data_IF_165682150334
#
_entry.id   IF_165682150334
#
_cell.length_a   1.000
_cell.length_b   1.000
_cell.length_c   1.000
_cell.angle_alpha   90.00
_cell.angle_beta   90.00
_cell.angle_gamma   90.00
#
_symmetry.space_group_name_H-M   'P 1'
#
loop_
_entity.id
_entity.type
_entity.pdbx_description
1 polymer ?
#
# COMPACT_ATOMS: atom_id res chain seq x y z
N UNK A 1 -42.08 -29.16 -26.07
CA UNK A 1 -40.70 -30.23 -25.70
C UNK A 1 -39.89 -29.83 -26.81
N UNK A 2 -39.02 -28.93 -26.70
CA UNK A 2 -37.74 -28.75 -27.52
C UNK A 2 -36.71 -29.22 -27.59
N UNK A 3 -36.59 -29.78 -28.75
CA UNK A 3 -35.46 -31.14 -29.01
C UNK A 3 -34.10 -30.26 -28.84
N UNK A 4 -32.82 -30.61 -28.14
CA UNK A 4 -32.26 -30.13 -27.63
C UNK A 4 -31.28 -29.52 -29.10
N UNK A 5 -31.03 -28.49 -29.41
CA UNK A 5 -30.12 -28.46 -30.66
C UNK A 5 -28.40 -28.50 -30.38
N UNK A 6 -28.61 -30.13 -31.04
CA UNK A 6 -27.02 -30.47 -30.78
C UNK A 6 -26.25 -30.09 -31.83
N UNK A 7 -26.52 -28.89 -32.53
CA UNK A 7 -25.47 -28.06 -33.55
C UNK A 7 -24.94 -26.97 -32.87
N UNK A 8 -25.58 -25.93 -32.00
CA UNK A 8 -25.40 -25.47 -30.74
C UNK A 8 -24.33 -26.27 -30.08
N UNK A 9 -24.77 -27.20 -29.52
CA UNK A 9 -23.81 -27.64 -28.42
C UNK A 9 -22.44 -28.14 -29.10
N UNK A 10 -22.50 -28.69 -30.44
CA UNK A 10 -21.11 -29.02 -31.15
C UNK A 10 -20.11 -27.88 -31.33
N UNK A 11 -20.67 -26.46 -31.80
CA UNK A 11 -19.79 -25.56 -32.40
C UNK A 11 -19.57 -24.81 -31.33
N UNK A 12 -20.38 -25.27 -29.38
CA UNK A 12 -19.89 -24.61 -28.32
C UNK A 12 -18.39 -25.28 -28.28
N UNK A 13 -18.86 -26.89 -28.09
CA UNK A 13 -17.71 -27.88 -27.63
C UNK A 13 -16.19 -27.96 -28.10
N UNK A 14 -16.45 -27.44 -29.81
CA UNK A 14 -15.37 -26.84 -30.68
C UNK A 14 -14.69 -25.65 -30.01
N UNK A 15 -15.56 -24.63 -29.60
CA UNK A 15 -14.70 -23.41 -29.42
C UNK A 15 -14.08 -23.56 -28.11
N UNK A 16 -14.98 -24.20 -27.20
CA UNK A 16 -14.47 -24.56 -25.88
C UNK A 16 -13.33 -25.40 -26.29
N UNK A 17 -12.83 -26.06 -26.64
CA UNK A 17 -11.65 -27.32 -27.46
C UNK A 17 -10.88 -26.35 -27.57
N UNK A 18 -10.77 -25.52 -28.81
CA UNK A 18 -10.15 -24.39 -29.36
C UNK A 18 -9.20 -23.73 -28.07
N UNK A 19 -10.07 -23.07 -26.93
CA UNK A 19 -9.80 -22.10 -26.19
C UNK A 19 -8.62 -23.65 -25.12
N UNK A 20 -9.02 -24.36 -25.10
CA UNK A 20 -8.20 -25.24 -23.66
C UNK A 20 -6.49 -25.82 -24.88
N UNK A 21 -6.99 -26.18 -26.02
CA UNK A 21 -5.77 -26.71 -26.84
C UNK A 21 -4.99 -24.98 -27.04
N UNK A 22 -5.59 -24.49 -26.91
CA UNK A 22 -4.47 -23.03 -26.99
C UNK A 22 -3.83 -22.48 -25.85
N UNK A 23 -4.65 -22.62 -24.24
CA UNK A 23 -4.38 -22.60 -23.32
C UNK A 23 -3.44 -23.46 -22.81
N UNK A 24 -3.00 -24.87 -23.13
CA UNK A 24 -2.01 -25.68 -22.96
C UNK A 24 -0.87 -25.90 -23.52
N UNK A 25 -1.03 -24.85 -25.49
CA UNK A 25 -0.10 -24.66 -25.34
C UNK A 25 1.18 -23.39 -25.31
N UNK A 26 0.27 -22.06 -24.73
CA UNK A 26 0.22 -20.94 -23.67
C UNK A 26 1.10 -21.47 -22.66
N UNK A 27 0.72 -22.51 -22.12
CA UNK A 27 1.42 -22.64 -20.21
C UNK A 27 2.82 -22.95 -20.52
N UNK A 28 3.13 -23.53 -21.32
CA UNK A 28 4.98 -23.58 -21.52
C UNK A 28 5.49 -22.62 -21.69
N UNK A 29 4.97 -21.88 -22.42
CA UNK A 29 5.78 -20.40 -23.11
C UNK A 29 5.26 -19.24 -22.03
N UNK A 30 4.50 -19.20 -21.38
CA UNK A 30 3.79 -18.45 -20.22
C UNK A 30 4.77 -19.12 -18.96
N UNK A 31 5.26 -20.01 -18.33
CA UNK A 31 6.37 -20.97 -17.20
C UNK A 31 7.51 -20.72 -17.97
N UNK A 32 7.65 -20.47 -19.39
CA UNK A 32 9.28 -20.22 -18.95
C UNK A 32 9.57 -18.39 -19.64
N UNK A 33 8.84 -17.38 -19.50
CA UNK A 33 8.89 -15.66 -19.56
C UNK A 33 8.73 -15.66 -17.35
N UNK A 34 7.89 -16.59 -16.60
CA UNK A 34 8.03 -16.34 -15.66
C UNK A 34 9.41 -16.59 -14.90
N UNK A 35 9.83 -17.82 -15.19
CA UNK A 35 11.22 -18.17 -14.88
C UNK A 35 11.90 -17.34 -14.99
N UNK A 36 12.41 -16.57 -16.39
CA UNK A 36 13.31 -15.61 -17.05
C UNK A 36 12.85 -14.34 -16.18
N UNK A 37 12.34 -14.63 -15.79
CA UNK A 37 11.80 -13.12 -14.89
C UNK A 37 12.64 -12.89 -13.62
N UNK A 38 12.97 -12.03 -13.31
CA UNK A 38 14.19 -11.52 -11.91
C UNK A 38 12.37 -11.59 -10.50
N UNK A 39 11.64 -10.53 -10.95
CA UNK A 39 10.27 -10.36 -10.48
C UNK A 39 9.38 -10.89 -9.98
N UNK A 40 8.80 -12.01 -10.94
CA UNK A 40 7.65 -13.28 -10.89
C UNK A 40 8.16 -14.49 -10.31
N UNK A 41 6.63 -14.72 -9.73
CA UNK A 41 7.28 -16.41 -9.46
C UNK A 41 6.01 -16.62 -9.79
N UNK A 42 6.14 -18.19 -10.33
CA UNK A 42 4.99 -19.25 -10.46
C UNK A 42 4.33 -19.56 -9.37
N UNK A 43 3.22 -19.80 -9.66
CA UNK A 43 2.45 -20.27 -8.26
C UNK A 43 1.09 -20.93 -8.46
N UNK A 44 1.43 -22.38 -7.85
CA UNK A 44 0.51 -23.25 -8.33
C UNK A 44 -0.76 -23.52 -7.59
N UNK A 45 -1.92 -23.15 -8.58
CA UNK A 45 -3.32 -23.37 -7.72
C UNK A 45 -4.37 -24.42 -8.20
N UNK A 46 -4.21 -25.08 -6.99
CA UNK A 46 -4.94 -26.46 -7.20
C UNK A 46 -6.66 -25.81 -8.11
N UNK A 47 -7.12 -27.15 -9.07
CA UNK A 47 -7.89 -26.99 -9.32
C UNK A 47 -7.97 -25.85 -10.83
N UNK A 48 -6.94 -24.99 -10.85
CA UNK A 48 -7.22 -24.17 -11.81
C UNK A 48 -7.15 -24.98 -13.34
N UNK A 49 -7.94 -24.51 -14.21
CA UNK A 49 -7.65 -24.82 -15.84
C UNK A 49 -7.31 -23.54 -16.67
N UNK A 50 -7.03 -22.75 -15.81
CA UNK A 50 -6.11 -21.53 -17.06
C UNK A 50 -4.68 -21.52 -16.88
N UNK A 51 -3.91 -20.87 -17.44
CA UNK A 51 -2.68 -20.90 -17.14
C UNK A 51 -1.59 -20.79 -16.20
N UNK A 52 -2.41 -20.35 -15.04
CA UNK A 52 -1.47 -20.29 -14.20
C UNK A 52 -2.00 -19.14 -12.63
N UNK A 53 -1.16 -19.48 -11.71
CA UNK A 53 -0.78 -17.95 -11.14
C UNK A 53 0.48 -17.22 -11.44
N UNK A 54 1.06 -16.55 -11.13
CA UNK A 54 1.81 -15.31 -10.78
C UNK A 54 1.89 -14.64 -9.64
N UNK A 55 3.20 -14.51 -8.67
CA UNK A 55 3.47 -13.77 -7.95
C UNK A 55 4.08 -12.50 -8.05
N UNK A 56 4.03 -11.37 -7.53
CA UNK A 56 4.89 -10.33 -8.01
C UNK A 56 5.52 -9.99 -6.22
N UNK A 57 7.07 -10.82 -6.82
CA UNK A 57 8.02 -10.62 -5.57
C UNK A 57 9.58 -9.60 -6.06
N UNK A 58 9.34 -8.29 -5.20
CA UNK A 58 10.14 -7.57 -5.43
C UNK A 58 11.62 -8.05 -5.19
N UNK A 59 12.76 -8.22 -5.81
CA UNK A 59 13.97 -8.49 -5.84
C UNK A 59 14.85 -8.35 -3.90
N UNK A 60 14.26 -7.37 -3.44
CA UNK A 60 14.60 -7.06 -2.03
C UNK A 60 14.12 -8.01 -1.22
N UNK A 61 12.61 -8.61 -1.41
CA UNK A 61 12.60 -10.15 -0.47
C UNK A 61 12.73 -11.23 -1.30
N UNK A 62 13.78 -11.32 -2.16
CA UNK A 62 13.97 -12.86 -2.70
C UNK A 62 14.93 -13.70 -1.80
N UNK A 63 15.98 -12.73 -1.03
CA UNK A 63 17.18 -13.39 -0.32
C UNK A 63 16.59 -12.85 1.13
N UNK A 64 15.25 -12.45 1.60
CA UNK A 64 14.36 -12.23 2.90
C UNK A 64 14.01 -13.66 3.28
N UNK A 65 14.63 -13.61 4.88
CA UNK A 65 13.64 -15.45 5.44
C UNK A 65 11.98 -14.55 5.28
N UNK A 66 11.40 -15.51 4.88
CA UNK A 66 9.93 -15.31 4.80
C UNK A 66 9.44 -15.47 6.48
N UNK A 67 9.56 -14.25 6.76
CA UNK A 67 8.70 -13.50 8.36
C UNK A 67 7.33 -13.56 7.89
N UNK A 68 6.58 -13.70 9.24
CA UNK A 68 5.16 -13.42 8.87
C UNK A 68 5.00 -11.85 8.57
N UNK A 69 5.53 -11.29 9.05
CA UNK A 69 5.38 -9.54 8.39
C UNK A 69 5.52 -9.20 6.99
N UNK A 70 6.91 -10.09 6.37
CA UNK A 70 7.61 -9.59 4.75
C UNK A 70 6.07 -10.51 3.99
N UNK A 71 5.50 -11.45 4.97
CA UNK A 71 4.42 -12.56 4.19
C UNK A 71 2.90 -11.74 4.00
N UNK A 72 2.59 -10.62 4.76
CA UNK A 72 1.66 -9.44 4.57
C UNK A 72 1.61 -8.38 3.88
N UNK A 73 3.48 -8.15 4.11
CA UNK A 73 3.60 -6.72 2.37
C UNK A 73 3.11 -7.85 1.32
N UNK A 74 4.16 -8.82 0.98
CA UNK A 74 3.98 -9.61 -0.18
C UNK A 74 2.43 -9.67 -0.78
N UNK A 75 1.34 -10.31 0.16
CA UNK A 75 -0.12 -10.21 0.24
C UNK A 75 -0.44 -8.80 -0.32
N UNK A 76 -0.38 -8.16 1.03
CA UNK A 76 -1.19 -6.71 0.32
C UNK A 76 -0.95 -5.84 -0.79
N UNK A 77 0.71 -6.26 -1.30
CA UNK A 77 1.21 -5.70 -2.42
C UNK A 77 0.44 -6.39 -3.43
N UNK A 78 0.60 -8.50 -3.94
CA UNK A 78 -0.02 -8.61 -4.49
C UNK A 78 -1.54 -8.34 -4.45
N UNK A 79 -2.36 -8.39 -3.64
CA UNK A 79 -3.82 -8.02 -3.93
C UNK A 79 -4.25 -6.50 -4.02
N UNK A 80 -3.22 -5.71 -4.07
CA UNK A 80 -3.03 -4.18 -4.31
C UNK A 80 -3.03 -4.63 -6.23
N UNK A 81 -1.93 -5.08 -6.50
CA UNK A 81 -1.65 -5.24 -7.94
C UNK A 81 -2.81 -5.60 -8.68
N UNK A 82 -3.77 -6.57 -8.33
CA UNK A 82 -4.56 -7.24 -8.70
C UNK A 82 -5.63 -6.27 -8.82
N UNK A 83 -5.57 -5.61 -7.94
CA UNK A 83 -7.18 -4.63 -7.90
C UNK A 83 -6.93 -3.45 -8.84
N UNK A 84 -5.48 -3.38 -9.36
CA UNK A 84 -5.27 -2.53 -10.22
C UNK A 84 -5.35 -2.75 -11.55
N UNK A 85 -5.03 -4.22 -12.04
CA UNK A 85 -4.88 -4.84 -12.65
C UNK A 85 -6.09 -5.19 -13.20
N UNK A 86 -7.01 -5.20 -12.44
CA UNK A 86 -8.42 -5.11 -12.69
C UNK A 86 -9.23 -4.26 -13.34
N UNK A 87 -8.56 -2.88 -13.28
CA UNK A 87 -9.40 -1.51 -13.74
C UNK A 87 -8.80 -1.95 -15.13
N UNK A 88 -7.38 -2.32 -15.54
CA UNK A 88 -7.46 -2.38 -16.90
C UNK A 88 -8.04 -3.59 -17.80
N UNK A 89 -8.14 -4.73 -16.79
CA UNK A 89 -7.89 -5.73 -17.61
C UNK A 89 -9.40 -7.27 -16.80
N UNK A 90 -10.45 -7.52 -17.26
CA UNK A 90 -11.04 -7.81 -16.24
C UNK A 90 -10.75 -9.57 -16.34
N UNK A 91 -9.64 -9.78 -17.06
CA UNK A 91 -9.11 -11.19 -17.64
C UNK A 91 -8.17 -11.60 -15.74
N UNK A 92 -7.48 -10.53 -15.32
CA UNK A 92 -7.12 -10.91 -14.20
C UNK A 92 -7.92 -10.77 -12.85
N UNK A 93 -7.03 -11.81 -11.92
CA UNK A 93 -8.28 -11.80 -10.52
C UNK A 93 -7.29 -12.37 -9.64
N UNK A 94 -7.77 -12.53 -8.32
CA UNK A 94 -7.19 -12.44 -7.05
C UNK A 94 -7.42 -14.04 -7.19
N UNK A 95 -6.07 -14.46 -6.85
CA UNK A 95 -6.38 -15.97 -6.19
C UNK A 95 -5.00 -16.05 -5.12
N UNK A 96 -4.77 -17.24 -4.35
CA UNK A 96 -4.05 -18.02 -3.20
C UNK A 96 -3.44 -18.93 -3.48
N UNK A 97 -1.58 -19.03 -3.75
CA UNK A 97 -1.25 -20.23 -3.72
C UNK A 97 -1.29 -21.34 -2.63
N UNK A 98 -0.68 -22.57 -2.63
CA UNK A 98 -0.66 -23.42 -1.65
C UNK A 98 -0.40 -22.77 -0.27
N UNK A 99 0.19 -22.25 -0.27
CA UNK A 99 1.30 -21.29 0.79
C UNK A 99 0.55 -20.39 1.58
N UNK A 100 -0.57 -20.09 0.82
CA UNK A 100 -1.77 -18.91 1.56
C UNK A 100 -1.23 -17.38 1.43
N UNK A 101 -0.79 -17.59 0.75
CA UNK A 101 -0.22 -16.29 -0.09
C UNK A 101 -0.87 -15.36 -1.76
N UNK A 102 -1.21 -14.35 -1.42
CA UNK A 102 -1.69 -14.10 -2.63
C UNK A 102 -1.19 -13.72 -4.48
N UNK A 103 -1.69 -13.86 -5.14
CA UNK A 103 -1.07 -14.16 -6.63
C UNK A 103 -2.05 -13.79 -7.46
N UNK A 104 -1.46 -13.42 -8.99
CA UNK A 104 -2.53 -13.29 -9.52
C UNK A 104 -2.73 -14.49 -10.57
N UNK A 105 -3.92 -14.48 -10.74
CA UNK A 105 -4.43 -15.90 -11.66
C UNK A 105 -5.14 -15.34 -13.23
N UNK A 106 -4.50 -16.09 -13.95
CA UNK A 106 -4.28 -15.94 -15.58
C UNK A 106 -5.24 -17.26 -15.70
N UNK A 107 -6.61 -16.46 -16.68
CA UNK A 107 -7.60 -17.50 -17.02
C UNK A 107 -7.34 -18.21 -18.21
N UNK A 108 -8.12 -19.29 -18.81
CA UNK A 108 -8.07 -19.65 -20.16
C UNK A 108 -7.78 -18.29 -21.24
N UNK A 109 -6.76 -18.58 -22.07
CA UNK A 109 -6.90 -17.76 -22.95
C UNK A 109 -6.90 -18.29 -24.52
N UNK A 110 -7.11 -17.82 -25.85
CA UNK A 110 -7.46 -17.88 -27.08
C UNK A 110 -5.96 -18.34 -27.88
N UNK A 111 -6.27 -18.46 -28.53
CA UNK A 111 -4.65 -18.54 -29.45
C UNK A 111 -4.11 -17.46 -29.51
N UNK A 112 -4.76 -16.53 -30.14
CA UNK A 112 -4.26 -14.71 -30.39
C UNK A 112 -4.16 -14.27 -29.03
N UNK A 113 -3.95 -14.60 -27.78
CA UNK A 113 -3.56 -13.86 -26.74
C UNK A 113 -1.96 -14.04 -26.68
N UNK A 114 -1.32 -13.08 -26.33
CA UNK A 114 -0.14 -12.57 -26.25
C UNK A 114 0.11 -12.22 -24.45
N UNK A 115 0.84 -13.51 -24.33
CA UNK A 115 1.51 -14.08 -22.74
C UNK A 115 2.44 -13.54 -22.43
N UNK A 116 3.16 -12.65 -23.30
CA UNK A 116 3.98 -11.75 -23.13
C UNK A 116 4.02 -9.92 -22.51
N UNK A 117 2.68 -9.76 -23.26
CA UNK A 117 2.32 -8.55 -23.28
C UNK A 117 1.63 -8.87 -21.65
N UNK A 118 0.84 -9.78 -21.39
CA UNK A 118 -0.22 -10.06 -19.72
C UNK A 118 1.03 -9.76 -18.97
N UNK A 119 2.23 -10.67 -19.56
CA UNK A 119 2.96 -10.62 -18.24
C UNK A 119 3.68 -9.45 -17.79
N UNK A 120 4.04 -8.60 -19.14
CA UNK A 120 4.69 -7.17 -19.06
C UNK A 120 3.49 -6.62 -18.26
N UNK A 121 2.75 -6.48 -18.59
CA UNK A 121 1.37 -5.72 -18.15
C UNK A 121 1.63 -5.98 -16.01
N UNK A 122 1.61 -7.22 -15.43
CA UNK A 122 2.10 -7.17 -14.05
C UNK A 122 3.45 -6.64 -13.83
N UNK A 123 4.32 -6.36 -14.59
CA UNK A 123 5.71 -6.32 -14.32
C UNK A 123 5.62 -4.67 -13.90
N UNK A 124 5.11 -4.72 -14.74
CA UNK A 124 4.80 -2.61 -15.13
C UNK A 124 4.22 -2.44 -13.95
N UNK A 125 2.57 -2.65 -13.99
CA UNK A 125 2.16 -2.59 -12.26
C UNK A 125 2.69 -2.74 -11.17
N UNK A 126 3.17 -3.92 -11.25
CA UNK A 126 3.89 -4.05 -9.94
C UNK A 126 5.32 -3.13 -9.90
N UNK A 127 5.69 -2.90 -10.38
CA UNK A 127 6.94 -1.83 -10.10
C UNK A 127 6.26 -0.55 -9.80
N UNK A 128 5.09 -0.35 -9.94
CA UNK A 128 4.33 1.12 -9.81
C UNK A 128 4.04 0.83 -8.39
N UNK A 129 3.28 -0.21 -7.99
CA UNK A 129 2.44 -0.22 -6.63
C UNK A 129 4.05 -0.86 -6.01
N UNK A 130 4.79 -1.00 -6.20
CA UNK A 130 6.35 -1.11 -5.19
C UNK A 130 6.77 0.49 -5.05
N UNK A 131 6.47 0.95 -6.34
CA UNK A 131 7.25 1.92 -6.02
C UNK A 131 6.21 3.34 -5.00
N UNK A 132 5.65 3.21 -5.21
CA UNK A 132 3.94 3.53 -4.51
C UNK A 132 4.00 3.64 -3.50
N UNK A 133 4.13 1.89 -2.79
CA UNK A 133 4.51 1.81 -1.00
C UNK A 133 5.13 2.26 -0.65
N UNK A 134 6.71 2.56 -1.55
CA UNK A 134 8.00 3.20 -0.71
C UNK A 134 7.42 4.50 -0.29
N UNK A 135 7.01 5.08 -1.44
CA UNK A 135 6.49 6.80 -1.07
C UNK A 135 6.06 6.88 0.08
N UNK A 136 5.16 6.30 0.04
CA UNK A 136 3.89 5.94 1.61
C UNK A 136 4.65 5.89 2.53
N UNK A 137 5.49 4.44 2.71
CA UNK A 137 6.16 4.35 4.13
C UNK A 137 7.19 5.76 4.49
N UNK A 138 7.75 6.13 3.25
CA UNK A 138 8.73 7.21 2.89
C UNK A 138 7.76 8.72 4.16
N UNK A 139 6.96 9.13 3.46
CA UNK A 139 6.24 9.73 4.34
C UNK A 139 5.07 9.63 5.37
N UNK A 140 4.91 8.72 5.80
CA UNK A 140 4.61 8.25 7.07
C UNK A 140 5.62 8.24 8.14
N UNK A 141 7.12 8.00 7.90
CA UNK A 141 8.25 7.97 8.79
C UNK A 141 8.31 9.68 9.05
N UNK A 142 8.78 9.93 7.69
CA UNK A 142 8.61 11.93 7.79
C UNK A 142 7.48 12.21 8.54
N UNK A 143 6.10 12.17 8.95
CA UNK A 143 5.14 12.38 9.31
C UNK A 143 5.28 12.65 10.62
N UNK A 144 6.11 11.03 11.59
CA UNK A 144 6.26 10.14 12.68
C UNK A 144 7.47 11.25 13.09
N UNK A 145 8.46 11.90 12.00
CA UNK A 145 9.45 12.08 12.78
C UNK A 145 9.00 13.57 13.18
N UNK A 146 8.30 14.13 12.14
CA UNK A 146 7.57 15.21 12.52
C UNK A 146 7.02 15.79 13.84
N UNK A 147 6.00 14.51 14.09
CA UNK A 147 5.77 14.41 15.00
C UNK A 147 5.88 14.81 16.72
N UNK A 148 7.09 13.78 16.47
CA UNK A 148 7.69 13.46 17.46
C UNK A 148 9.01 14.71 18.35
N UNK A 149 9.16 15.46 16.94
CA UNK A 149 10.34 16.81 16.80
C UNK A 149 9.16 17.91 17.71
N UNK A 150 8.34 17.98 16.95
CA UNK A 150 7.36 18.75 17.71
C UNK A 150 6.63 18.74 19.04
N UNK A 151 6.28 17.33 19.31
CA UNK A 151 6.26 17.31 20.42
C UNK A 151 7.35 17.26 21.60
N UNK A 152 8.53 17.39 21.64
CA UNK A 152 9.81 17.12 22.29
C UNK A 152 10.34 18.72 22.02
N UNK A 153 9.95 19.47 20.64
CA UNK A 153 9.99 21.14 20.92
C UNK A 153 8.66 21.75 22.27
N UNK A 154 7.47 21.02 22.19
CA UNK A 154 6.55 21.67 22.75
C UNK A 154 6.68 21.54 24.13
N UNK A 155 7.62 20.26 24.51
CA UNK A 155 8.00 19.85 25.96
C UNK A 155 8.67 20.71 26.47
N UNK A 156 9.78 21.69 25.51
CA UNK A 156 11.28 22.43 25.99
C UNK A 156 10.60 23.56 25.72
N UNK A 157 9.34 24.47 25.01
CA UNK A 157 9.12 25.54 25.82
C UNK A 157 8.28 25.59 26.30
N UNK A 158 7.27 23.86 27.07
CA UNK A 158 6.74 24.00 28.21
C UNK A 158 7.54 24.14 29.48
N UNK A 159 8.87 23.33 29.16
CA UNK A 159 9.84 23.44 30.38
C UNK A 159 10.59 24.60 30.72
N UNK A 160 10.83 25.23 29.58
CA UNK A 160 11.30 26.72 29.18
C UNK A 160 10.15 27.92 29.64
N UNK A 161 8.86 28.05 29.64
CA UNK A 161 7.96 28.21 30.16
C UNK A 161 7.82 28.07 31.82
N UNK A 162 7.61 26.87 32.33
CA UNK A 162 7.90 26.37 33.75
C UNK A 162 9.03 26.84 34.67
N UNK A 163 10.27 27.44 33.83
CA UNK A 163 11.59 27.72 34.06
C UNK A 163 11.51 29.32 34.23
N UNK A 164 10.87 30.26 33.58
CA UNK A 164 10.49 31.37 33.40
C UNK A 164 9.48 31.85 34.08
N UNK A 165 8.63 30.88 34.54
CA UNK A 165 7.80 31.07 35.55
C UNK A 165 7.43 30.64 37.09
N UNK A 166 9.32 29.83 36.88
CA UNK A 166 9.70 29.22 37.61
C UNK A 166 9.31 29.61 39.12
N UNK A 167 9.28 28.43 40.14
CA UNK A 167 9.40 28.13 41.78
C UNK A 167 9.10 29.39 42.61
N UNK A 168 9.33 30.86 42.21
CA UNK A 168 9.14 32.08 43.04
C UNK A 168 7.74 32.03 43.37
N UNK A 169 6.76 30.98 43.63
CA UNK A 169 5.80 31.36 44.32
C UNK A 169 5.23 29.85 45.49
N UNK A 170 6.82 29.54 46.45
CA UNK A 170 6.50 29.18 48.05
C UNK A 170 7.05 29.82 48.59
N UNK A 171 7.25 31.54 49.06
CA UNK A 171 7.30 31.92 49.82
C UNK A 171 7.35 32.99 49.80
N UNK A 172 6.00 33.61 50.74
CA UNK A 172 5.53 34.84 51.10
C UNK A 172 6.49 35.71 51.16
N UNK A 173 7.21 36.44 50.67
CA UNK A 173 7.85 37.45 51.19
C UNK A 173 6.90 38.88 51.93
N UNK A 174 6.66 38.64 53.17
CA UNK A 174 5.44 39.88 53.36
C UNK A 174 5.72 40.92 53.09
N UNK A 175 4.74 41.43 51.89
CA UNK A 175 4.85 42.91 51.54
C UNK A 175 3.71 43.40 50.15
N UNK A 176 3.38 42.43 50.01
CA UNK A 176 2.18 42.82 48.53
C UNK A 176 1.20 41.56 48.49
N UNK A 177 0.38 41.42 49.59
CA UNK A 177 -1.49 40.95 48.83
C UNK A 177 -1.93 40.89 48.17
N UNK A 178 -1.54 42.10 47.40
CA UNK A 178 -2.32 42.76 46.66
C UNK A 178 -2.44 41.58 45.38
N UNK A 179 -0.82 41.46 44.91
CA UNK A 179 -0.71 40.95 43.88
C UNK A 179 -0.84 39.33 43.67
N UNK A 180 -1.59 38.38 44.56
CA UNK A 180 -1.76 37.00 44.55
C UNK A 180 -3.42 36.91 44.19
N UNK A 181 -4.22 38.34 44.78
CA UNK A 181 -5.85 37.97 44.30
C UNK A 181 -5.90 38.50 43.29
N UNK A 182 -5.08 39.23 42.25
CA UNK A 182 -5.46 39.38 40.73
C UNK A 182 -5.19 38.56 39.79
N UNK A 183 -6.06 37.66 39.32
CA UNK A 183 -5.67 37.08 37.81
C UNK A 183 -4.60 37.82 36.83
N UNK A 184 -3.74 37.43 36.78
CA UNK A 184 -2.97 38.31 35.81
C UNK A 184 -3.02 37.93 34.41
N UNK A 185 -3.16 38.89 33.37
CA UNK A 185 -3.92 39.09 32.41
C UNK A 185 -3.85 37.76 31.51
N UNK A 186 -5.18 37.92 31.02
CA UNK A 186 -4.85 36.98 29.38
C UNK A 186 -4.02 36.90 28.30
N UNK A 187 -3.24 36.82 28.24
CA UNK A 187 -1.79 36.76 27.33
C UNK A 187 -1.32 35.43 26.35
N UNK A 188 -1.65 34.49 27.34
CA UNK A 188 -0.94 33.09 26.43
C UNK A 188 -1.95 32.35 26.66
N UNK A 189 -2.98 32.21 25.86
CA UNK A 189 -3.50 31.13 25.30
C UNK A 189 -2.29 30.33 24.15
N UNK A 190 -2.38 28.35 24.40
CA UNK A 190 -1.79 27.58 23.86
C UNK A 190 -1.61 28.34 21.93
N UNK A 191 -0.58 28.38 22.39
CA UNK A 191 -0.17 28.93 20.41
C UNK A 191 -0.50 27.45 19.46
N UNK A 192 -1.70 27.34 18.68
CA UNK A 192 -1.83 26.95 18.20
C UNK A 192 -0.95 26.23 16.77
N UNK A 193 -0.39 25.17 16.27
CA UNK A 193 0.34 25.10 14.92
C UNK A 193 0.14 24.02 13.72
N UNK A 194 0.11 24.32 12.59
CA UNK A 194 -0.85 23.70 11.95
C UNK A 194 0.89 23.19 10.34
N UNK A 195 0.67 22.10 10.26
CA UNK A 195 1.71 21.74 9.38
C UNK A 195 1.31 21.79 8.19
N UNK A 196 1.91 22.38 7.16
CA UNK A 196 2.03 22.35 5.70
C UNK A 196 2.39 21.04 4.90
N UNK A 197 1.58 20.76 4.50
CA UNK A 197 1.57 18.70 4.07
C UNK A 197 2.73 19.21 2.63
N UNK A 198 3.17 20.29 2.03
CA UNK A 198 3.37 20.34 1.21
C UNK A 198 5.05 20.58 0.81
N UNK A 199 5.38 21.77 2.54
CA UNK A 199 6.97 22.00 2.19
C UNK A 199 7.27 21.31 3.59
N UNK A 200 6.38 20.36 4.73
CA UNK A 200 6.84 19.24 5.59
C UNK A 200 7.47 20.43 6.92
N UNK A 201 7.11 21.63 6.94
CA UNK A 201 7.46 22.31 7.85
C UNK A 201 6.54 23.02 8.51
N UNK A 202 6.62 23.40 9.97
CA UNK A 202 5.10 23.47 10.94
C UNK A 202 5.40 25.26 10.87
N UNK A 203 4.28 25.42 10.48
CA UNK A 203 3.78 27.25 10.36
C UNK A 203 2.78 27.48 11.89
N UNK A 204 3.28 28.18 12.15
CA UNK A 204 1.98 29.13 13.27
C UNK A 204 0.63 29.24 12.85
N UNK A 205 -0.22 28.77 13.75
CA UNK A 205 -1.50 29.02 13.70
C UNK A 205 -2.02 30.65 13.60
N UNK A 206 -1.32 31.54 14.06
CA UNK A 206 -1.40 32.73 14.29
C UNK A 206 -1.87 33.77 12.82
N UNK A 207 -1.29 33.38 11.91
CA UNK A 207 -1.73 34.17 10.63
C UNK A 207 -3.17 33.78 9.79
N UNK A 208 -3.51 32.34 10.46
CA UNK A 208 -4.79 32.02 9.82
C UNK A 208 -6.00 32.56 9.75
N UNK A 209 -6.11 34.06 10.32
CA UNK A 209 -7.28 34.80 10.64
C UNK A 209 -6.62 35.62 10.16
N UNK A 210 -5.74 36.34 9.46
CA UNK A 210 -5.82 37.33 8.49
C UNK A 210 -6.64 37.66 7.37
N UNK A 211 -7.13 37.38 6.59
CA UNK A 211 -7.58 38.03 5.90
C UNK A 211 -9.48 37.43 5.53
#
# INVERSE_FOLDING_TARGET
QESPDFDSFIICLDQQIEILCATVRHKTEFQKLVENSECLRLVEIQGWAGLGGVRYQPVTFQDAQLTDHIKQQLNNLNINLVERLRTTDAAFSLGEGGDGLACVRFGMVTADTDVGELLGLVETAGLEEEESGKVLDTMAEVVKRGIEAATMELQRESDEQLWQEGILRSVPVVGSIVNWWSPHNKGSGIKGRSLDLTAGIVASTENIYRY
#
